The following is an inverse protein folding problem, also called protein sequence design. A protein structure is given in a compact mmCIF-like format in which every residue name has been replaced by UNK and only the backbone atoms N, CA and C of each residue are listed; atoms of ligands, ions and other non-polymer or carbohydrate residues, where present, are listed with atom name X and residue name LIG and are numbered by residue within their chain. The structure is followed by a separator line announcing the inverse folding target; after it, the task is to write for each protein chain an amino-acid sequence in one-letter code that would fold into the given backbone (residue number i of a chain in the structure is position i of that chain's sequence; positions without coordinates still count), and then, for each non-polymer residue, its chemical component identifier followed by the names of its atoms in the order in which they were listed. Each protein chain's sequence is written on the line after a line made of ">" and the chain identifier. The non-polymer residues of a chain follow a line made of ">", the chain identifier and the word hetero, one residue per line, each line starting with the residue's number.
data_IF_411487111536
#
_entry.id   IF_411487111536
#
_cell.length_a   1.000
_cell.length_b   1.000
_cell.length_c   1.000
_cell.angle_alpha   90.00
_cell.angle_beta   90.00
_cell.angle_gamma   90.00
#
_symmetry.space_group_name_H-M   'P 1'
#
loop_
_entity.id
_entity.type
_entity.pdbx_description
1 polymer ?
#
# COMPACT_ATOMS: atom_id res chain seq x y z
N UNK A 1 7.12 4.78 25.60
CA UNK A 1 5.88 3.84 24.15
C UNK A 1 5.27 2.63 24.15
N UNK A 2 3.76 2.87 23.67
CA UNK A 2 3.53 1.24 24.38
C UNK A 2 4.12 -0.10 22.61
N UNK A 3 4.55 -0.47 23.21
CA UNK A 3 5.20 -1.68 22.24
C UNK A 3 3.96 -2.25 21.29
N UNK A 4 2.98 -2.46 21.68
CA UNK A 4 1.66 -2.96 21.33
C UNK A 4 1.02 -2.10 20.27
N UNK A 5 0.96 -0.81 20.24
CA UNK A 5 0.54 0.31 19.46
C UNK A 5 1.91 0.46 17.73
N UNK A 6 3.02 -0.06 18.46
CA UNK A 6 4.32 0.10 17.66
C UNK A 6 4.35 -1.40 16.53
N UNK A 7 3.69 -2.44 17.24
CA UNK A 7 3.66 -3.66 16.41
C UNK A 7 2.61 -3.61 15.37
N UNK A 8 1.12 -2.92 16.08
CA UNK A 8 0.13 -3.01 15.43
C UNK A 8 0.28 -1.90 13.78
N UNK A 9 1.30 -1.25 14.48
CA UNK A 9 1.48 0.30 13.00
C UNK A 9 2.75 -0.56 12.30
N UNK A 10 3.14 -1.48 12.52
CA UNK A 10 4.06 -2.04 11.59
C UNK A 10 3.60 -2.95 10.68
N UNK A 11 2.32 -3.79 11.59
CA UNK A 11 1.79 -5.21 10.50
C UNK A 11 1.15 -4.27 9.68
N UNK A 12 0.29 -3.23 9.94
CA UNK A 12 -0.43 -2.62 9.30
C UNK A 12 0.50 -2.00 8.33
N UNK A 13 1.49 -1.62 8.21
CA UNK A 13 2.13 -0.92 6.53
C UNK A 13 2.87 -2.10 6.11
N UNK A 14 3.41 -3.36 7.21
CA UNK A 14 4.22 -4.37 6.52
C UNK A 14 3.08 -5.07 5.71
N UNK A 15 2.05 -5.79 6.44
CA UNK A 15 0.87 -6.17 5.42
C UNK A 15 0.45 -5.24 4.30
N UNK A 16 0.38 -4.19 3.81
CA UNK A 16 0.27 -3.09 2.85
C UNK A 16 0.70 -3.32 2.22
N UNK A 17 2.24 -3.37 1.63
CA UNK A 17 3.69 -3.72 1.29
C UNK A 17 3.44 -4.92 0.61
N UNK A 18 3.50 -6.30 1.77
CA UNK A 18 3.40 -7.45 0.99
C UNK A 18 2.16 -7.39 0.30
N UNK A 19 1.25 -7.41 0.21
CA UNK A 19 0.10 -7.81 -0.57
C UNK A 19 0.07 -7.18 -1.65
N UNK A 20 -0.04 -5.82 -2.17
CA UNK A 20 0.34 -4.87 -2.90
C UNK A 20 1.53 -5.11 -3.47
N UNK A 21 2.95 -5.56 -3.59
CA UNK A 21 3.92 -6.34 -4.14
C UNK A 21 3.75 -7.40 -4.72
N UNK A 22 2.53 -8.21 -4.19
CA UNK A 22 2.27 -8.87 -4.70
C UNK A 22 1.27 -9.12 -6.12
N UNK A 23 0.48 -7.94 -6.24
CA UNK A 23 -0.69 -7.63 -7.13
C UNK A 23 0.38 -7.00 -8.14
N UNK A 24 1.23 -6.27 -8.18
CA UNK A 24 2.19 -5.55 -8.53
C UNK A 24 2.63 -6.87 -9.66
N UNK A 25 2.98 -7.75 -8.75
CA UNK A 25 4.50 -9.02 -9.82
C UNK A 25 3.25 -9.43 -10.57
N UNK A 26 1.91 -9.62 -10.31
CA UNK A 26 1.41 -10.43 -11.15
C UNK A 26 1.36 -9.38 -12.69
N UNK A 27 1.78 -8.35 -13.20
CA UNK A 27 2.06 -7.45 -14.39
C UNK A 27 3.41 -8.41 -14.88
N UNK A 28 3.80 -9.24 -14.35
CA UNK A 28 5.33 -9.60 -15.20
C UNK A 28 5.23 -10.49 -16.27
N UNK A 29 5.34 -10.58 -17.46
CA UNK A 29 4.84 -11.00 -18.24
C UNK A 29 3.71 -10.22 -19.12
N UNK A 30 2.83 -9.42 -18.34
CA UNK A 30 1.35 -9.24 -19.38
C UNK A 30 1.14 -7.78 -19.22
N UNK A 31 2.36 -6.63 -19.26
CA UNK A 31 2.16 -5.52 -18.77
C UNK A 31 2.28 -4.48 -20.25
N UNK A 32 1.29 -3.68 -20.48
CA UNK A 32 0.89 -3.16 -21.75
C UNK A 32 1.92 -2.64 -22.76
N UNK A 33 3.16 -2.38 -22.21
CA UNK A 33 4.67 -2.17 -23.03
C UNK A 33 5.26 -2.95 -21.90
N UNK A 34 6.94 -3.23 -22.20
CA UNK A 34 8.33 -3.71 -21.81
C UNK A 34 8.75 -3.12 -20.50
N UNK A 35 8.15 -1.87 -20.94
CA UNK A 35 9.11 -0.77 -19.67
C UNK A 35 7.99 -0.64 -17.83
N UNK A 36 6.23 -0.79 -19.00
CA UNK A 36 5.68 -1.28 -17.67
C UNK A 36 6.05 -2.42 -17.04
N UNK A 37 5.80 -3.48 -17.86
CA UNK A 37 6.06 -4.43 -17.30
C UNK A 37 7.47 -4.71 -16.31
N UNK A 38 8.65 -4.03 -16.42
CA UNK A 38 9.79 -3.71 -15.65
C UNK A 38 9.56 -3.42 -14.32
N UNK A 39 9.38 -2.11 -15.10
CA UNK A 39 8.74 -0.80 -13.54
C UNK A 39 7.85 -1.46 -12.84
N UNK A 40 6.62 -2.18 -12.89
CA UNK A 40 5.73 -2.87 -12.12
C UNK A 40 6.16 -4.22 -11.64
N UNK A 41 7.49 -4.99 -12.24
CA UNK A 41 7.70 -5.84 -11.26
C UNK A 41 9.16 -5.33 -10.49
N UNK A 42 9.86 -4.37 -10.84
CA UNK A 42 11.13 -3.25 -9.96
C UNK A 42 10.13 -3.16 -8.51
N UNK A 43 8.92 -2.59 -8.98
CA UNK A 43 8.32 -1.82 -7.66
C UNK A 43 7.45 -2.86 -6.78
N UNK A 44 7.20 -4.13 -7.31
CA UNK A 44 7.34 -5.15 -6.50
C UNK A 44 8.57 -5.91 -5.73
N UNK A 45 9.60 -5.58 -6.04
CA UNK A 45 10.52 -6.65 -5.15
C UNK A 45 10.36 -5.35 -4.47
N UNK A 46 10.85 -3.69 -4.40
CA UNK A 46 10.71 -3.08 -3.60
C UNK A 46 9.64 -2.99 -2.05
N UNK A 47 8.16 -3.11 -2.68
CA UNK A 47 7.36 -3.53 -1.99
C UNK A 47 7.61 -4.80 -1.05
N UNK A 48 7.87 -5.85 -1.23
CA UNK A 48 8.01 -7.18 -0.85
C UNK A 48 9.39 -6.93 -0.01
N UNK A 49 10.32 -6.68 -0.39
CA UNK A 49 11.64 -5.87 0.79
C UNK A 49 11.38 -4.82 2.10
N UNK A 50 10.60 -3.85 1.16
CA UNK A 50 10.18 -2.88 2.50
C UNK A 50 8.95 -3.51 3.36
N UNK A 51 7.87 -4.64 2.61
CA UNK A 51 7.51 -5.54 4.41
C UNK A 51 8.43 -6.59 5.12
N UNK A 52 9.78 -7.34 4.04
CA UNK A 52 10.42 -8.05 4.92
C UNK A 52 10.88 -6.97 6.04
N UNK A 53 11.73 -5.75 5.94
CA UNK A 53 12.57 -5.03 6.37
C UNK A 53 11.21 -4.72 7.55
N UNK A 54 10.23 -4.23 7.17
CA UNK A 54 9.26 -3.92 8.75
C UNK A 54 9.05 -5.69 9.45
N UNK A 55 8.61 -6.54 8.89
CA UNK A 55 8.60 -7.67 9.44
C UNK A 55 9.79 -8.24 10.72
N UNK A 56 10.97 -7.84 9.74
CA UNK A 56 12.22 -7.97 10.65
C UNK A 56 12.58 -6.88 11.91
N UNK A 57 11.89 -5.48 12.29
CA UNK A 57 11.68 -4.80 13.00
C UNK A 57 10.53 -5.55 14.61
N UNK A 58 9.59 -6.22 13.71
CA UNK A 58 8.12 -6.84 14.59
C UNK A 58 9.55 -7.80 15.06
N UNK A 59 10.00 -9.06 14.02
CA UNK A 59 10.65 -9.65 14.99
C UNK A 59 11.78 -9.87 15.97
N UNK A 60 12.42 -8.44 15.93
CA UNK A 60 13.58 -7.65 17.12
C UNK A 60 12.63 -7.41 18.08
N UNK A 61 11.35 -7.16 18.02
CA UNK A 61 10.38 -7.05 19.17
C UNK A 61 9.68 -8.00 19.62
N UNK A 62 10.20 -9.32 19.32
CA UNK A 62 9.78 -10.60 19.74
C UNK A 62 8.40 -11.26 19.29
N UNK A 63 8.26 -11.10 18.09
CA UNK A 63 7.44 -11.87 16.58
C UNK A 63 8.47 -12.99 16.10
N UNK A 64 6.98 -13.34 15.33
CA UNK A 64 7.92 -14.57 14.79
C UNK A 64 8.54 -14.00 13.89
N UNK A 65 9.80 -14.97 13.11
CA UNK A 65 10.73 -14.31 11.92
C UNK A 65 9.61 -14.09 10.77
N UNK A 66 10.33 -13.55 9.74
CA UNK A 66 9.64 -12.77 8.18
C UNK A 66 9.13 -13.63 7.72
N UNK A 67 9.74 -14.92 7.60
CA UNK A 67 8.99 -15.48 6.50
C UNK A 67 7.53 -16.03 7.11
N UNK A 68 7.94 -16.70 8.21
CA UNK A 68 6.55 -17.09 8.93
C UNK A 68 5.69 -16.16 9.35
N UNK A 69 5.99 -14.52 9.51
CA UNK A 69 4.35 -13.81 9.44
C UNK A 69 4.09 -13.32 8.30
N UNK A 70 5.10 -13.43 7.06
CA UNK A 70 4.34 -13.29 5.69
C UNK A 70 3.22 -14.84 5.37
N UNK A 71 4.26 -15.91 5.60
CA UNK A 71 3.36 -16.84 4.56
C UNK A 71 2.48 -18.17 5.02
N UNK A 72 2.39 -18.06 6.92
CA UNK A 72 1.76 -18.83 8.02
C UNK A 72 0.35 -18.13 8.38
N UNK A 73 0.10 -17.54 8.33
CA UNK A 73 -0.90 -16.46 8.48
C UNK A 73 -2.37 -16.63 7.84
N UNK A 74 -3.45 -16.75 8.30
CA UNK A 74 -4.06 -16.52 7.27
C UNK A 74 -5.25 -14.69 7.34
N UNK A 75 -6.05 -14.89 6.24
CA UNK A 75 -6.54 -13.49 6.29
C UNK A 75 -7.07 -12.81 7.43
N UNK A 76 -7.66 -13.29 8.57
CA UNK A 76 -8.16 -13.01 9.78
C UNK A 76 -7.33 -12.74 10.81
N UNK A 77 -5.61 -12.78 10.64
CA UNK A 77 -4.72 -12.34 11.45
C UNK A 77 -3.78 -11.07 10.03
N UNK A 78 -4.33 -10.89 9.35
CA UNK A 78 -3.50 -9.69 8.58
C UNK A 78 -4.42 -8.39 8.73
N UNK A 79 -3.31 -7.21 8.15
CA UNK A 79 -3.74 -6.28 8.87
C UNK A 79 -3.82 -5.15 8.16
N UNK A 80 -3.57 -5.43 6.86
CA UNK A 80 -3.72 -4.83 5.27
C UNK A 80 -4.92 -3.77 4.78
N UNK A 81 -4.99 -2.85 4.51
CA UNK A 81 -5.92 -2.53 4.08
C UNK A 81 -7.18 -3.27 2.52
N UNK A 82 -8.26 -2.67 3.01
CA UNK A 82 -9.41 -3.88 1.45
C UNK A 82 -8.73 -3.43 0.03
N UNK A 83 -7.94 -2.30 -0.10
CA UNK A 83 -7.71 -1.58 -1.61
C UNK A 83 -6.30 -2.41 -2.27
N UNK A 84 -5.76 -3.06 -1.62
CA UNK A 84 -4.63 -3.35 -1.77
C UNK A 84 -4.87 -5.59 -2.02
N UNK A 85 -6.24 -5.80 -1.80
CA UNK A 85 -6.27 -7.27 -1.96
C UNK A 85 -6.67 -7.17 -3.25
N UNK A 86 -7.37 -6.34 -4.01
CA UNK A 86 -8.01 -5.96 -4.98
C UNK A 86 -7.62 -6.32 -6.54
N UNK A 87 -7.91 -7.31 -7.36
CA UNK A 87 -7.91 -8.05 -8.39
C UNK A 87 -7.23 -7.04 -8.82
N UNK A 88 -5.76 -7.40 -10.16
CA UNK A 88 -5.41 -6.22 -10.85
C UNK A 88 -6.52 -5.37 -11.89
N UNK A 89 -7.21 -6.63 -12.91
CA UNK A 89 -8.60 -5.75 -13.44
C UNK A 89 -7.49 -5.01 -14.85
N UNK A 90 -7.95 -4.24 -15.39
CA UNK A 90 -7.17 -3.61 -16.41
C UNK A 90 -6.15 -2.91 -16.13
N UNK A 91 -5.10 -2.67 -16.83
CA UNK A 91 -4.31 -1.80 -16.73
C UNK A 91 -4.59 -0.04 -16.00
N UNK A 92 -5.55 0.33 -16.19
CA UNK A 92 -6.30 1.75 -15.93
C UNK A 92 -6.61 1.79 -14.08
N UNK A 93 -6.95 0.76 -14.07
CA UNK A 93 -7.57 0.33 -12.54
C UNK A 93 -5.58 0.22 -11.77
N UNK A 94 -4.73 -0.66 -12.27
CA UNK A 94 -3.51 -0.69 -11.62
C UNK A 94 -2.93 0.11 -11.52
N UNK A 95 -3.11 1.41 -12.58
CA UNK A 95 -2.30 2.70 -12.74
C UNK A 95 -2.68 3.60 -11.85
N UNK A 96 -4.54 3.44 -11.67
CA UNK A 96 -4.95 4.47 -10.57
C UNK A 96 -4.53 3.87 -9.03
N UNK A 97 -4.96 2.55 -9.03
CA UNK A 97 -4.20 2.27 -7.60
C UNK A 97 -2.70 2.43 -6.86
N UNK A 98 -1.91 2.14 -7.93
CA UNK A 98 -0.85 2.91 -7.92
C UNK A 98 -0.56 4.36 -7.13
N UNK A 99 -0.99 4.92 -8.31
CA UNK A 99 -0.87 6.36 -7.90
C UNK A 99 -2.01 6.72 -6.69
N UNK A 100 -3.01 6.30 -6.64
CA UNK A 100 -3.54 6.78 -5.08
C UNK A 100 -2.95 6.06 -3.86
N UNK A 101 -2.57 4.85 -3.92
CA UNK A 101 -1.53 4.13 -2.78
C UNK A 101 -0.21 5.22 -2.86
N UNK A 102 0.20 4.62 -3.77
CA UNK A 102 1.91 5.03 -3.21
C UNK A 102 2.18 6.53 -3.10
N UNK A 103 0.95 7.49 -3.36
CA UNK A 103 0.84 8.86 -3.13
C UNK A 103 0.47 8.67 -1.31
N UNK A 104 -0.13 7.84 -0.72
CA UNK A 104 -0.11 7.75 1.02
C UNK A 104 0.86 6.93 1.41
N UNK A 105 1.86 6.10 0.59
CA UNK A 105 2.92 5.63 0.96
C UNK A 105 3.51 6.73 1.42
N UNK A 106 3.93 7.63 0.29
CA UNK A 106 5.36 8.26 0.21
C UNK A 106 4.84 9.04 1.55
N UNK A 107 3.91 9.93 1.57
CA UNK A 107 3.53 10.53 2.49
C UNK A 107 3.89 9.85 4.30
N UNK A 108 2.83 8.56 4.25
CA UNK A 108 3.26 8.05 5.50
C UNK A 108 4.99 7.61 5.91
N UNK A 109 5.57 7.33 4.86
CA UNK A 109 7.04 7.40 5.06
C UNK A 109 7.93 8.50 5.82
N UNK A 110 7.50 9.67 5.13
CA UNK A 110 7.44 11.17 5.15
C UNK A 110 7.84 11.20 6.43
N UNK A 111 6.16 11.52 7.10
CA UNK A 111 5.78 11.39 8.71
C UNK A 111 6.81 10.22 9.36
N UNK A 112 6.89 9.29 8.95
CA UNK A 112 7.69 8.20 9.83
C UNK A 112 9.45 8.33 9.83
N UNK A 113 9.69 8.93 8.83
CA UNK A 113 10.95 9.53 8.84
C UNK A 113 11.49 10.29 10.09
N UNK A 114 10.53 10.95 10.79
CA UNK A 114 10.88 11.92 11.85
C UNK A 114 9.95 10.94 13.20
N UNK A 115 9.82 9.72 13.12
CA UNK A 115 9.50 9.01 14.28
C UNK A 115 10.28 8.72 15.40
N UNK A 116 9.60 9.19 16.08
CA UNK A 116 10.30 8.53 17.98
C UNK A 116 11.14 7.44 18.30
N UNK A 117 10.24 5.88 17.52
CA UNK A 117 10.73 4.82 17.59
C UNK A 117 11.82 5.07 16.19
N UNK A 118 13.19 5.27 16.80
CA UNK A 118 13.97 4.96 15.98
C UNK A 118 14.29 3.98 14.71
N UNK A 119 14.45 2.56 15.36
CA UNK A 119 14.24 1.74 14.20
C UNK A 119 13.10 1.93 12.80
N UNK A 120 12.06 2.71 12.92
CA UNK A 120 10.98 3.05 11.53
C UNK A 120 11.51 3.91 11.40
N UNK A 121 12.19 5.20 12.04
CA UNK A 121 12.58 6.11 11.42
C UNK A 121 13.82 5.96 10.61
N UNK A 122 14.89 5.05 10.61
CA UNK A 122 15.60 5.09 10.16
C UNK A 122 15.66 4.11 8.76
N UNK A 123 14.38 3.33 9.02
CA UNK A 123 14.42 2.27 7.48
C UNK A 123 13.36 3.51 6.77
N UNK A 124 12.08 4.41 7.22
CA UNK A 124 11.90 5.38 6.69
C UNK A 124 12.62 5.85 6.09
N UNK A 125 13.64 6.63 6.46
CA UNK A 125 14.72 7.47 5.38
C UNK A 125 15.29 6.63 4.23
N UNK A 126 15.71 5.03 4.38
CA UNK A 126 16.32 4.45 3.09
C UNK A 126 14.88 4.18 2.10
N UNK A 127 13.70 4.03 2.55
CA UNK A 127 12.69 3.75 1.33
C UNK A 127 12.09 5.01 0.83
N UNK A 128 12.57 6.13 1.30
CA UNK A 128 12.13 7.32 0.67
C UNK A 128 12.74 7.81 -0.83
N UNK A 129 13.88 6.73 -1.36
CA UNK A 129 14.46 7.00 -2.15
C UNK A 129 13.56 6.46 -3.66
N UNK A 130 13.01 5.13 -3.40
CA UNK A 130 12.11 4.00 -3.82
C UNK A 130 10.84 4.85 -4.37
N UNK A 131 10.30 5.03 -3.04
CA UNK A 131 9.21 6.15 -2.72
C UNK A 131 8.79 7.02 -3.83
N UNK A 132 10.10 7.50 -4.42
CA UNK A 132 10.11 8.86 -5.35
C UNK A 132 9.98 8.36 -6.62
N UNK A 133 10.71 7.55 -7.10
CA UNK A 133 10.74 6.80 -8.57
C UNK A 133 9.03 5.98 -8.57
N UNK A 134 8.21 5.37 -7.67
CA UNK A 134 7.24 4.94 -7.55
C UNK A 134 5.49 6.05 -7.83
N UNK A 135 5.87 7.42 -6.93
CA UNK A 135 4.83 8.19 -7.23
C UNK A 135 5.27 9.17 -8.39
N UNK A 136 6.77 9.24 -9.17
CA UNK A 136 7.05 9.81 -10.14
C UNK A 136 5.99 9.24 -10.92
N UNK A 137 6.44 8.02 -11.37
CA UNK A 137 5.92 6.83 -12.65
C UNK A 137 4.30 6.73 -12.68
N UNK A 138 3.94 6.68 -11.23
CA UNK A 138 1.99 6.89 -11.26
C UNK A 138 1.84 8.33 -11.95
N UNK A 139 2.38 9.51 -11.00
CA UNK A 139 1.67 10.84 -11.62
C UNK A 139 2.48 11.54 -13.07
N UNK A 140 3.56 10.90 -13.78
CA UNK A 140 3.98 11.03 -15.12
C UNK A 140 2.47 10.03 -15.63
N UNK A 141 2.42 8.79 -15.35
CA UNK A 141 1.05 8.43 -16.68
C UNK A 141 -0.34 8.81 -16.32
N UNK A 142 -0.50 9.00 -14.84
CA UNK A 142 -1.83 9.87 -14.95
C UNK A 142 -2.35 10.80 -15.63
N UNK A 143 -1.33 11.57 -16.05
CA UNK A 143 -1.12 13.12 -16.44
C UNK A 143 -1.26 12.70 -18.15
N UNK A 144 -0.01 11.84 -18.01
CA UNK A 144 -0.28 11.85 -19.42
C UNK A 144 -1.84 10.80 -19.97
N UNK A 145 -1.76 10.13 -19.70
CA UNK A 145 -3.09 9.10 -20.17
C UNK A 145 -4.84 9.85 -19.92
N UNK A 146 -4.48 10.57 -18.65
CA UNK A 146 -5.97 11.69 -18.30
C UNK A 146 -5.62 12.90 -18.86
N UNK A 147 -4.81 13.12 -20.06
CA UNK A 147 -5.35 14.08 -21.07
C UNK A 147 -5.20 13.75 -22.61
N UNK A 148 -5.05 12.36 -22.59
CA UNK A 148 -4.57 12.02 -24.46
C UNK A 148 -5.71 11.61 -25.08
N UNK A 149 -6.43 10.86 -25.11
CA UNK A 149 -7.39 10.68 -25.58
C UNK A 149 -9.09 9.89 -24.68
N UNK A 150 -10.08 10.34 -25.83
CA UNK A 150 -11.50 10.23 -24.59
C UNK A 150 -11.12 9.34 -23.81
N UNK A 151 -10.89 7.65 -24.61
CA UNK A 151 -10.82 6.70 -24.31
C UNK A 151 -9.84 6.25 -23.04
N UNK A 152 -8.93 6.84 -23.22
CA UNK A 152 -8.26 6.99 -22.15
C UNK A 152 -8.90 7.62 -20.69
N UNK A 153 -9.39 8.79 -20.96
CA UNK A 153 -9.81 9.96 -20.00
C UNK A 153 -11.19 8.76 -19.31
N UNK A 154 -12.09 8.21 -20.01
CA UNK A 154 -12.88 7.44 -19.90
C UNK A 154 -12.72 6.57 -18.85
N UNK A 155 -11.59 6.04 -19.14
CA UNK A 155 -11.37 4.55 -18.58
C UNK A 155 -10.49 5.02 -17.12
N UNK A 156 -9.83 5.67 -17.48
CA UNK A 156 -9.02 6.01 -15.77
C UNK A 156 -10.06 6.86 -14.84
N UNK A 157 -10.96 7.59 -15.71
CA UNK A 157 -11.93 8.52 -14.69
C UNK A 157 -13.24 7.02 -14.07
N UNK A 158 -13.43 6.09 -14.80
CA UNK A 158 -13.81 4.61 -14.10
C UNK A 158 -13.39 4.22 -13.11
N UNK A 159 -12.13 4.10 -13.06
CA UNK A 159 -11.32 3.24 -12.27
C UNK A 159 -10.90 4.41 -10.99
N UNK A 160 -10.82 6.02 -11.13
CA UNK A 160 -10.77 6.59 -9.78
C UNK A 160 -11.90 6.65 -9.22
N UNK A 161 -13.02 6.35 -9.98
CA UNK A 161 -13.92 6.63 -9.11
C UNK A 161 -14.38 5.45 -8.53
N UNK A 162 -14.53 3.64 -9.13
CA UNK A 162 -14.49 2.70 -8.44
C UNK A 162 -13.68 2.88 -7.76
N UNK A 163 -12.41 3.02 -7.18
CA UNK A 163 -10.76 2.72 -6.04
C UNK A 163 -11.10 3.55 -5.19
N UNK A 164 -11.94 4.87 -5.37
CA UNK A 164 -12.08 5.90 -4.29
C UNK A 164 -12.77 5.67 -2.77
N UNK A 165 -13.88 4.46 -2.78
CA UNK A 165 -14.29 4.27 -1.38
C UNK A 165 -12.70 3.53 -0.87
N UNK A 166 -12.21 2.91 -1.57
CA UNK A 166 -11.02 1.54 -1.37
C UNK A 166 -10.20 2.20 -0.45
N UNK A 167 -9.38 3.37 -1.55
CA UNK A 167 -8.27 4.43 -0.97
C UNK A 167 -8.79 5.02 -0.07
N UNK A 168 -9.76 5.55 0.51
CA UNK A 168 -10.33 6.46 1.61
C UNK A 168 -10.49 5.36 2.82
N UNK A 169 -10.43 4.00 2.83
CA UNK A 169 -10.40 3.07 3.59
C UNK A 169 -8.73 2.48 4.05
N UNK A 170 -7.68 3.39 3.21
CA UNK A 170 -6.47 3.17 3.71
C UNK A 170 -6.41 3.93 5.20
N UNK A 171 -7.34 4.72 5.24
CA UNK A 171 -6.35 5.66 6.46
C UNK A 171 -7.80 5.11 7.49
N UNK A 172 -7.85 3.91 7.65
CA UNK A 172 -8.49 3.62 8.93
C UNK A 172 -7.28 3.82 10.50
N UNK A 173 -8.31 4.60 11.26
CA UNK A 173 -7.14 4.65 12.34
C UNK A 173 -7.46 2.94 13.07
N UNK A 174 -6.00 2.75 13.79
CA UNK A 174 -5.74 1.89 14.72
C UNK A 174 -6.92 1.75 16.18
N UNK A 175 -6.46 1.38 16.49
CA UNK A 175 -7.26 1.23 18.24
C UNK A 175 -6.30 2.33 18.83
N UNK A 176 -4.91 2.04 18.58
CA UNK A 176 -3.70 2.69 19.76
C UNK A 176 -3.20 3.79 18.52
N UNK A 177 -4.27 4.43 18.27
CA UNK A 177 -3.52 5.93 17.31
C UNK A 177 -3.22 7.30 18.19
N UNK A 178 -4.05 7.12 19.17
CA UNK A 178 -3.78 8.77 20.05
C UNK A 178 -2.54 8.20 20.64
N UNK A 179 -2.08 7.22 21.29
CA UNK A 179 -0.55 6.54 21.77
C UNK A 179 0.01 6.81 20.61
N UNK A 180 0.23 6.58 19.82
CA UNK A 180 1.05 6.36 18.15
C UNK A 180 1.81 8.08 18.40
N UNK A 181 -0.09 8.70 18.74
CA UNK A 181 0.41 10.10 18.24
C UNK A 181 1.08 11.21 19.58
N UNK A 182 0.65 10.79 20.73
CA UNK A 182 0.87 11.05 22.10
C UNK A 182 2.58 11.29 22.11
N UNK A 183 3.08 9.63 21.57
CA UNK A 183 4.32 8.96 21.81
C UNK A 183 5.62 9.94 20.56
N UNK A 184 4.65 10.73 19.35
CA UNK A 184 5.45 11.08 18.42
C UNK A 184 6.08 10.03 17.56
N UNK A 185 5.24 8.93 17.48
CA UNK A 185 5.61 7.49 16.77
C UNK A 185 4.82 7.79 15.08
N UNK A 186 3.51 8.02 15.04
CA UNK A 186 3.12 8.83 13.60
C UNK A 186 2.03 10.06 14.19
N UNK A 187 2.38 11.13 12.85
CA UNK A 187 1.31 12.06 13.24
C UNK A 187 -0.18 11.14 13.23
N UNK A 188 -0.57 10.59 13.04
CA UNK A 188 -1.86 9.79 12.96
C UNK A 188 -2.21 9.78 11.32
N UNK A 189 -3.53 8.97 11.06
CA UNK A 189 -3.97 8.53 9.63
C UNK A 189 -5.03 10.07 8.99
N UNK A 190 -5.49 11.24 10.34
CA UNK A 190 -6.34 12.10 9.51
C UNK A 190 -4.92 13.25 9.39
N UNK A 191 -4.39 13.45 9.66
CA UNK A 191 -3.19 14.04 9.10
C UNK A 191 -2.59 13.72 7.71
N UNK A 192 -2.09 12.42 7.90
CA UNK A 192 -1.82 12.21 6.62
C UNK A 192 -2.71 12.10 5.38
N UNK A 193 -4.31 11.86 5.51
CA UNK A 193 -5.60 11.51 5.06
C UNK A 193 -5.12 13.43 4.02
N UNK A 194 -5.54 14.09 5.25
CA UNK A 194 -5.16 15.54 3.99
C UNK A 194 -3.91 16.20 3.31
N UNK A 195 -2.81 15.92 4.40
CA UNK A 195 -1.75 15.78 3.05
C UNK A 195 -1.86 15.02 1.61
N UNK A 196 -2.52 13.48 1.60
CA UNK A 196 -2.77 13.15 0.02
C UNK A 196 -4.20 13.47 -0.24
N UNK A 197 -5.22 14.08 0.59
CA UNK A 197 -6.07 14.94 -0.59
C UNK A 197 -5.44 16.32 -1.59
N UNK A 198 -4.78 16.80 -0.70
CA UNK A 198 -4.25 17.97 -1.66
C UNK A 198 -3.25 17.20 -2.66
N UNK A 199 -3.13 16.38 -2.20
CA UNK A 199 -1.32 16.07 -3.50
C UNK A 199 -2.06 14.98 -5.05
N UNK A 200 -3.37 14.74 -4.09
CA UNK A 200 -4.20 13.95 -5.59
C UNK A 200 -5.15 14.60 -6.39
N UNK A 201 -5.82 16.07 -5.39
CA UNK A 201 -6.59 17.18 -6.07
C UNK A 201 -5.18 17.82 -6.95
N UNK A 202 -4.21 17.96 -6.45
CA UNK A 202 -3.25 18.83 -7.53
C UNK A 202 -2.55 18.30 -8.87
N UNK A 203 -2.30 16.56 -8.64
CA UNK A 203 -2.11 16.05 -9.95
C UNK A 203 -3.93 15.98 -10.91
N UNK A 204 -4.39 15.73 -10.22
CA UNK A 204 -5.94 15.60 -10.71
C UNK A 204 -5.92 16.58 -11.76
N UNK A 205 -6.41 18.00 -11.02
CA UNK A 205 -6.71 19.19 -11.66
C UNK A 205 -4.96 19.56 -12.82
N UNK A 206 -4.52 18.81 -13.13
CA UNK A 206 -3.59 19.02 -14.52
C UNK A 206 -4.00 18.02 -15.47
N UNK A 207 -4.83 17.21 -15.68
CA UNK A 207 -5.48 16.71 -16.30
C UNK A 207 -6.99 16.83 -16.85
N UNK A 208 -8.03 15.97 -17.33
CA UNK A 208 -9.18 16.03 -18.25
C UNK A 208 -9.85 15.13 -16.84
N UNK A 209 -9.31 14.59 -15.99
CA UNK A 209 -10.31 13.71 -14.74
C UNK A 209 -10.29 14.69 -14.00
N UNK A 210 -11.74 14.17 -13.31
CA UNK A 210 -12.49 14.72 -12.18
C UNK A 210 -12.42 14.00 -10.76
N UNK A 211 -11.94 14.78 -9.82
CA UNK A 211 -11.82 13.69 -8.29
C UNK A 211 -13.79 14.28 -7.79
N UNK A 212 -13.89 12.99 -7.48
CA UNK A 212 -15.22 12.96 -7.06
C UNK A 212 -15.47 13.76 -5.51
N UNK A 213 -16.74 13.92 -5.15
CA UNK A 213 -16.63 14.46 -3.82
C UNK A 213 -16.71 13.87 -2.53
N UNK A 214 -15.40 13.71 -2.25
CA UNK A 214 -15.35 12.57 -1.22
C UNK A 214 -16.08 13.01 0.21
N UNK A 215 -16.49 13.79 0.49
CA UNK A 215 -17.51 14.24 1.63
C UNK A 215 -18.75 13.29 1.43
N UNK A 216 -19.15 12.79 0.10
CA UNK A 216 -20.16 12.18 -0.47
C UNK A 216 -19.73 10.32 -0.27
N UNK A 217 -18.30 9.66 -0.32
CA UNK A 217 -17.99 8.50 -0.15
C UNK A 217 -17.87 7.84 0.82
N UNK A 218 -18.33 6.66 1.34
CA UNK A 218 -18.32 5.78 2.26
C UNK A 218 -16.92 4.98 2.19
N UNK A 219 -16.07 5.56 3.12
CA UNK A 219 -14.62 4.72 3.37
C UNK A 219 -15.30 2.86 3.27
N UNK A 220 -14.45 2.79 2.65
CA UNK A 220 -14.59 0.70 2.83
C UNK A 220 -13.10 0.63 3.60
N UNK A 221 -13.50 0.09 4.65
CA UNK A 221 -12.81 -0.06 6.21
C UNK A 221 -13.21 -1.91 6.87
N UNK A 222 -11.98 -2.14 7.46
CA UNK A 222 -12.22 -3.29 7.81
C UNK A 222 -11.10 -4.52 7.78
N UNK A 223 -10.26 -4.12 6.95
CA UNK A 223 -8.92 -4.62 6.70
C UNK A 223 -8.44 -4.61 8.31
N UNK A 224 -8.06 -3.89 8.96
CA UNK A 224 -7.17 -3.35 10.22
C UNK A 224 -7.57 -4.24 11.24
N UNK A 225 -8.60 -4.97 10.86
CA UNK A 225 -9.03 -5.45 11.99
C UNK A 225 -9.34 -7.31 11.57
N UNK A 226 -9.06 -7.68 11.05
CA UNK A 226 -8.91 -8.75 9.89
C UNK A 226 -10.66 -9.16 9.16
N UNK A 227 -11.20 -7.90 9.25
CA UNK A 227 -12.09 -7.99 8.12
C UNK A 227 -11.96 -7.50 6.42
N UNK A 228 -11.58 -8.66 5.87
CA UNK A 228 -11.06 -8.66 4.27
C UNK A 228 -11.78 -8.97 3.42
N UNK A 229 -11.75 -8.67 2.08
CA UNK A 229 -12.26 -8.86 0.70
C UNK A 229 -12.18 -10.69 0.84
N UNK A 230 -13.33 -10.82 -0.19
CA UNK A 230 -13.16 -12.36 -0.52
C UNK A 230 -11.77 -13.01 -1.38
N UNK A 231 -10.83 -11.75 -1.64
CA UNK A 231 -9.73 -11.56 -2.52
C UNK A 231 -8.86 -12.42 -1.84
N UNK A 232 -8.52 -11.33 -0.59
CA UNK A 232 -7.33 -12.05 0.19
C UNK A 232 -6.80 -13.54 0.42
N UNK A 233 -7.65 -14.17 0.85
CA UNK A 233 -7.65 -15.89 1.49
C UNK A 233 -7.15 -16.27 -0.04
N UNK A 234 -7.20 -16.60 -1.44
CA UNK A 234 -6.97 -16.72 -2.26
C UNK A 234 -5.50 -16.43 -2.66
N UNK A 235 -5.50 -15.18 -2.49
CA UNK A 235 -3.87 -14.41 -3.30
C UNK A 235 -2.98 -15.48 -1.72
N UNK A 236 -3.23 -15.06 -0.17
CA UNK A 236 -2.50 -16.03 0.42
C UNK A 236 -2.28 -17.37 0.29
N UNK A 237 -2.84 -18.12 -0.33
CA UNK A 237 -2.91 -19.59 -0.66
C UNK A 237 -1.65 -19.69 -1.70
N UNK A 238 -2.28 -18.65 -2.65
CA UNK A 238 -1.17 -18.88 -3.81
C UNK A 238 0.50 -18.47 -3.33
N UNK A 239 0.07 -17.16 -2.64
CA UNK A 239 1.90 -16.69 -2.19
C UNK A 239 2.68 -17.92 -0.90
N UNK A 240 1.90 -18.53 -0.19
CA UNK A 240 2.48 -19.53 0.31
C UNK A 240 2.56 -21.13 -0.18
N UNK A 241 2.15 -21.57 -0.70
CA UNK A 241 1.87 -23.03 -1.35
C UNK A 241 3.13 -23.63 -1.88
N UNK A 242 4.03 -22.81 -2.06
CA UNK A 242 6.24 -23.41 -2.36
C UNK A 242 6.39 -23.61 -0.84
N UNK A 243 6.33 -22.26 0.08
CA UNK A 243 6.40 -22.38 1.15
C UNK A 243 5.82 -23.41 1.92
N UNK A 244 5.04 -23.35 2.34
CA UNK A 244 4.10 -24.67 3.10
C UNK A 244 4.19 -26.33 2.90
N UNK A 245 5.27 -26.33 1.22
CA UNK A 245 5.41 -27.92 1.05
C UNK A 245 6.73 -28.23 2.28
N UNK A 246 7.57 -27.26 2.13
CA UNK A 246 9.01 -27.24 2.80
C UNK A 246 9.17 -26.01 3.67
N UNK A 247 8.55 -25.48 5.04
CA UNK A 247 9.09 -24.13 5.73
C UNK A 247 10.36 -24.05 6.37
N UNK A 248 11.26 -25.46 6.30
CA UNK A 248 12.65 -25.14 6.67
C UNK A 248 13.53 -25.34 5.58
N UNK A 249 13.11 -25.11 4.52
CA UNK A 249 14.09 -25.30 3.10
C UNK A 249 14.62 -23.72 3.33
N UNK A 250 15.92 -23.90 3.07
CA UNK A 250 16.69 -22.53 3.02
C UNK A 250 16.64 -22.21 0.90
N UNK A 251 15.66 -20.89 1.15
CA UNK A 251 15.70 -20.24 -0.29
C UNK A 251 16.46 -19.54 -0.92
#
# INVERSE_FOLDING_TARGET
>A
MNALAIKELLYKIADDQLIIGHRNSEWTGFGPLLEEDIAFSSMAQDKVGQSQALYTILHSMGEQDPDTIAFTRNAAQFHNCIFVELPNGEYDFSLIRHFLYDTAVAFRFEMLSASSFQPLAELSNKIRGELKYHTLHANTWVKQLGSATEESIARLQQSLVYAMPYALGMFEPSAFEQELIADGVFEGEAALREQWIKRIEAIIAQTSLRLPDLRTITAIQGGRVGKHSEHLQPLLDEMSEVFRIDPTAEW
#
